data_IF_890463626421
#
_entry.id   IF_890463626421
#
_cell.length_a   1.000
_cell.length_b   1.000
_cell.length_c   1.000
_cell.angle_alpha   90.00
_cell.angle_beta   90.00
_cell.angle_gamma   90.00
#
_symmetry.space_group_name_H-M   'P 1'
#
loop_
_entity.id
_entity.type
_entity.pdbx_description
1 polymer ?
#
# COMPACT_ATOMS: atom_id res chain seq x y z
N UNK A 1 8.12 2.65 -20.87
CA UNK A 1 6.75 3.06 -21.83
C UNK A 1 6.02 3.87 -20.39
N UNK A 2 4.91 3.88 -21.27
CA UNK A 2 3.57 5.09 -20.30
C UNK A 2 2.68 4.23 -19.34
N UNK A 3 3.52 3.84 -18.04
CA UNK A 3 2.87 2.94 -17.14
C UNK A 3 1.25 3.42 -16.77
N UNK A 4 0.64 4.45 -17.20
CA UNK A 4 -0.64 4.72 -17.37
C UNK A 4 -1.34 4.50 -18.65
N UNK A 5 -0.97 4.24 -19.43
CA UNK A 5 -1.54 3.43 -21.02
C UNK A 5 -1.75 1.97 -20.87
N UNK A 6 -0.86 1.87 -19.92
CA UNK A 6 -0.57 -0.05 -19.45
C UNK A 6 -1.90 -0.70 -18.92
N UNK A 7 -2.19 0.61 -18.13
CA UNK A 7 -3.11 0.17 -16.98
C UNK A 7 -4.54 -0.20 -17.63
N UNK A 8 -5.53 -1.17 -17.34
CA UNK A 8 -6.51 -1.39 -18.20
C UNK A 8 -7.92 -0.80 -17.40
N UNK A 9 -8.74 0.03 -17.83
CA UNK A 9 -9.66 0.25 -17.36
C UNK A 9 -10.89 -0.72 -17.94
N UNK A 10 -11.73 -0.94 -16.49
CA UNK A 10 -12.84 -1.81 -16.57
C UNK A 10 -14.39 -1.23 -15.59
N UNK A 11 -15.02 -0.69 -16.77
CA UNK A 11 -15.86 0.29 -16.36
C UNK A 11 -16.67 -0.70 -15.61
N UNK A 12 -18.06 -0.03 -14.69
CA UNK A 12 -19.00 -0.97 -13.51
C UNK A 12 -18.47 -1.96 -12.69
N UNK A 13 -17.44 -2.12 -12.54
CA UNK A 13 -16.70 -3.00 -11.55
C UNK A 13 -16.14 -1.98 -10.19
N UNK A 14 -16.47 -2.72 -9.06
CA UNK A 14 -16.79 -3.68 -8.87
C UNK A 14 -18.65 -3.97 -8.59
N UNK A 15 -19.31 -2.60 -9.11
CA UNK A 15 -20.72 -2.41 -9.34
C UNK A 15 -20.78 -1.12 -10.15
N UNK A 16 -22.13 -0.75 -10.57
CA UNK A 16 -22.13 0.26 -11.90
C UNK A 16 -21.87 1.84 -11.39
N UNK A 17 -21.28 2.38 -12.17
CA UNK A 17 -20.49 3.70 -11.58
C UNK A 17 -19.54 4.01 -11.48
N UNK A 18 -18.30 2.69 -10.69
CA UNK A 18 -17.48 2.97 -10.95
C UNK A 18 -16.33 2.22 -12.07
N UNK A 19 -14.85 3.19 -12.27
CA UNK A 19 -14.50 2.71 -13.21
C UNK A 19 -13.23 2.14 -12.33
N UNK A 20 -12.74 0.60 -12.69
CA UNK A 20 -11.68 -0.18 -11.99
C UNK A 20 -10.55 0.11 -12.51
N UNK A 21 -9.48 0.75 -12.01
CA UNK A 21 -7.96 0.70 -12.98
C UNK A 21 -7.63 -0.96 -12.28
N UNK A 22 -7.48 -1.30 -13.25
CA UNK A 22 -7.03 -3.12 -13.57
C UNK A 22 -5.27 -3.02 -13.72
N UNK A 23 -4.42 -3.54 -13.21
CA UNK A 23 -3.30 -3.43 -13.02
C UNK A 23 -2.19 -4.77 -13.37
N UNK A 24 -3.69 -5.85 -13.67
CA UNK A 24 -3.00 -7.06 -14.21
C UNK A 24 -2.54 -6.98 -15.34
N UNK A 25 -2.67 -5.90 -16.35
CA UNK A 25 -1.88 -5.66 -17.77
C UNK A 25 -0.65 -5.29 -17.68
N UNK A 26 -0.18 -4.39 -16.74
CA UNK A 26 1.28 -4.06 -16.11
C UNK A 26 2.38 -5.13 -15.27
N UNK A 27 1.38 -6.61 -14.67
CA UNK A 27 1.57 -7.01 -14.31
C UNK A 27 2.28 -8.26 -15.01
N UNK A 28 1.82 -8.52 -16.15
CA UNK A 28 1.61 -9.80 -17.22
C UNK A 28 2.81 -9.49 -18.10
N UNK A 29 2.94 -8.05 -18.01
CA UNK A 29 4.72 -7.51 -19.22
C UNK A 29 5.38 -7.56 -18.32
N UNK A 30 6.70 -7.97 -18.63
CA UNK A 30 7.68 -7.98 -18.03
C UNK A 30 8.67 -6.82 -18.03
N UNK A 31 8.33 -5.90 -18.80
CA UNK A 31 8.61 -4.49 -19.26
C UNK A 31 8.35 -3.58 -17.88
N UNK A 32 7.37 -3.68 -18.35
CA UNK A 32 6.19 -2.96 -17.38
C UNK A 32 6.28 -3.34 -15.89
N UNK A 33 6.02 -4.16 -15.38
CA UNK A 33 6.14 -5.14 -14.09
C UNK A 33 7.84 -4.25 -13.44
N UNK A 34 8.98 -4.59 -14.25
CA UNK A 34 10.21 -3.90 -13.85
C UNK A 34 9.89 -2.92 -13.54
N UNK A 35 9.23 -2.12 -14.65
CA UNK A 35 9.97 -0.91 -14.71
C UNK A 35 8.42 -0.06 -13.67
N UNK A 36 7.69 -0.54 -13.29
CA UNK A 36 6.53 -0.42 -12.25
C UNK A 36 7.25 -0.34 -10.99
N UNK A 37 7.90 -1.52 -10.43
CA UNK A 37 8.90 -2.03 -9.15
C UNK A 37 10.31 -0.75 -9.06
N UNK A 38 11.31 -0.25 -10.08
CA UNK A 38 11.94 0.76 -10.21
C UNK A 38 11.45 2.19 -9.75
N UNK A 39 10.46 2.82 -10.46
CA UNK A 39 9.81 4.32 -10.21
C UNK A 39 8.91 4.26 -8.66
N UNK A 40 8.70 2.52 -7.87
CA UNK A 40 7.99 2.90 -7.12
C UNK A 40 9.62 2.99 -5.87
N UNK A 41 10.50 2.20 -6.33
CA UNK A 41 11.85 2.39 -5.46
C UNK A 41 12.51 3.90 -5.55
N UNK A 42 12.35 4.35 -6.35
CA UNK A 42 12.94 5.87 -6.80
C UNK A 42 11.86 6.54 -5.53
N UNK A 43 10.68 6.54 -5.61
CA UNK A 43 9.63 7.01 -4.69
C UNK A 43 10.42 6.86 -3.23
N UNK A 44 10.43 5.60 -3.09
CA UNK A 44 10.80 5.26 -1.84
C UNK A 44 12.51 5.69 -1.35
N UNK A 45 13.56 5.94 -1.97
CA UNK A 45 14.47 5.98 -1.90
C UNK A 45 14.27 7.92 -1.41
N UNK A 46 13.43 8.51 -1.92
CA UNK A 46 13.33 9.83 -1.99
C UNK A 46 13.27 10.03 -0.49
N UNK A 47 12.37 9.07 0.82
CA UNK A 47 11.93 9.55 1.65
C UNK A 47 13.14 9.01 2.95
N UNK A 48 14.44 8.80 2.37
CA UNK A 48 15.34 8.77 3.55
C UNK A 48 15.29 7.25 4.05
N UNK A 49 16.40 7.21 5.06
CA UNK A 49 16.27 6.09 5.70
C UNK A 49 15.16 5.18 6.28
N UNK A 50 15.10 3.87 5.97
CA UNK A 50 14.40 3.21 6.55
C UNK A 50 14.09 1.79 6.85
N UNK A 51 13.60 1.19 8.15
CA UNK A 51 13.90 -0.36 8.47
C UNK A 51 12.81 -1.42 7.56
N UNK A 52 11.52 -1.01 7.75
CA UNK A 52 10.64 -2.38 7.14
C UNK A 52 10.20 -1.61 6.06
N UNK A 53 9.93 -2.39 5.02
CA UNK A 53 8.23 -1.88 3.71
C UNK A 53 7.05 -3.07 4.91
N UNK A 54 6.35 -2.26 4.82
CA UNK A 54 5.07 -3.04 5.20
C UNK A 54 3.80 -2.62 3.72
N UNK A 55 3.07 -4.01 3.36
CA UNK A 55 2.62 -3.99 2.49
C UNK A 55 0.84 -4.51 2.67
N UNK A 56 -0.14 -3.69 2.56
CA UNK A 56 -1.51 -4.80 3.41
C UNK A 56 -1.87 -5.03 2.12
N UNK A 57 -2.74 -6.30 2.53
CA UNK A 57 -2.83 -7.30 1.53
C UNK A 57 -3.96 -6.89 0.54
N UNK A 58 -4.33 -7.50 -0.80
CA UNK A 58 -2.88 -8.14 -0.90
C UNK A 58 -2.14 -7.68 -2.44
N UNK A 59 -2.84 -6.72 -2.87
CA UNK A 59 -2.11 -5.81 -3.79
C UNK A 59 -0.53 -5.32 -3.43
N UNK A 60 -0.94 -4.58 -2.38
CA UNK A 60 0.40 -4.28 -1.44
C UNK A 60 1.39 -5.30 -1.28
N UNK A 61 0.79 -6.47 -1.04
CA UNK A 61 2.45 -7.93 -1.45
C UNK A 61 3.18 -7.87 -2.80
N UNK A 62 2.52 -7.30 -3.79
CA UNK A 62 3.24 -7.65 -5.25
C UNK A 62 3.93 -6.48 -5.36
N UNK A 63 4.31 -5.49 -4.81
CA UNK A 63 4.60 -4.52 -4.75
C UNK A 63 5.81 -4.04 -3.68
N UNK A 64 5.35 -4.13 -2.40
CA UNK A 64 5.96 -4.32 -1.48
C UNK A 64 7.18 -5.14 -0.90
N UNK A 65 6.88 -6.65 -1.58
CA UNK A 65 7.70 -7.83 -1.49
C UNK A 65 9.07 -7.90 -2.15
N UNK A 66 8.83 -6.92 -3.57
CA UNK A 66 9.90 -6.91 -4.08
C UNK A 66 10.91 -5.54 -4.24
N UNK A 67 10.02 -4.98 -3.69
CA UNK A 67 11.31 -3.38 -2.99
C UNK A 67 11.40 -3.59 -1.80
N UNK A 68 10.83 -4.76 -1.23
CA UNK A 68 11.59 -4.93 0.26
C UNK A 68 13.01 -5.97 0.21
N UNK A 69 12.73 -6.45 -1.01
CA UNK A 69 14.22 -7.30 -1.43
C UNK A 69 14.98 -6.69 -2.07
N UNK A 70 14.38 -5.77 -2.88
CA UNK A 70 15.41 -4.88 -3.82
C UNK A 70 16.52 -3.70 -3.36
N UNK A 71 15.61 -3.42 -2.16
CA UNK A 71 16.40 -2.46 -1.28
C UNK A 71 16.89 -3.12 0.10
N UNK A 72 17.19 -4.63 0.18
CA UNK A 72 17.49 -5.44 1.45
C UNK A 72 17.34 -4.77 2.30
N UNK A 73 16.07 -4.83 2.77
CA UNK A 73 15.01 -4.23 4.21
C UNK A 73 13.72 -5.79 4.34
N UNK A 74 13.36 -5.75 5.77
CA UNK A 74 12.05 -6.76 6.01
C UNK A 74 10.80 -5.95 5.13
N UNK A 75 10.31 -6.85 5.26
CA UNK A 75 8.93 -7.01 4.57
C UNK A 75 7.90 -7.56 5.86
N UNK A 76 6.93 -6.93 5.94
CA UNK A 76 6.31 -7.23 6.82
C UNK A 76 4.27 -7.16 5.83
N UNK A 77 3.51 -8.14 6.33
CA UNK A 77 2.21 -8.08 6.08
C UNK A 77 1.02 -7.81 6.98
N UNK A 78 0.40 -6.73 6.59
CA UNK A 78 -0.95 -6.57 7.36
C UNK A 78 -1.90 -7.21 6.45
N UNK A 79 -2.68 -8.37 7.18
CA UNK A 79 -3.62 -9.11 6.67
C UNK A 79 -5.15 -9.04 6.93
N UNK A 80 -6.22 -9.40 6.32
CA UNK A 80 -7.17 -9.83 7.26
C UNK A 80 -7.10 -10.40 7.77
N UNK A 81 -8.54 -10.05 8.79
CA UNK A 81 -8.72 -11.44 10.30
C UNK A 81 -8.65 -12.80 10.04
N UNK A 82 -7.61 -13.74 10.60
CA UNK A 82 -7.47 -14.92 10.88
C UNK A 82 -5.96 -15.58 9.77
N UNK A 83 -6.05 -14.81 9.06
CA UNK A 83 -4.75 -15.17 7.80
C UNK A 83 -3.70 -15.13 8.47
N UNK A 84 -3.16 -14.36 10.28
CA UNK A 84 -2.16 -14.38 10.56
C UNK A 84 -1.65 -15.56 11.79
N UNK A 85 -1.13 -16.29 12.01
CA UNK A 85 -0.96 -17.39 12.28
C UNK A 85 -0.50 -17.39 13.99
N UNK A 86 0.11 -15.96 14.29
CA UNK A 86 0.76 -15.63 15.21
C UNK A 86 -0.46 -15.16 16.36
N UNK A 87 0.28 -14.15 17.23
CA UNK A 87 -0.79 -13.13 18.19
C UNK A 87 -0.75 -11.95 16.94
N UNK A 88 -1.87 -11.11 17.49
CA UNK A 88 -2.21 -10.34 16.34
C UNK A 88 -2.54 -8.77 16.93
N UNK A 89 -2.40 -7.64 16.12
CA UNK A 89 -2.72 -6.75 16.98
C UNK A 89 -3.65 -6.33 15.90
N UNK A 90 -5.12 -6.03 16.29
CA UNK A 90 -6.45 -5.63 15.39
C UNK A 90 -6.77 -3.95 15.53
N UNK A 91 -6.96 -3.79 14.27
CA UNK A 91 -8.43 -2.65 13.78
C UNK A 91 -9.40 -2.94 12.96
N UNK A 92 -10.41 -2.27 13.43
CA UNK A 92 -11.55 -2.39 12.75
C UNK A 92 -11.91 -0.80 12.17
N UNK A 93 -12.19 -1.44 10.70
CA UNK A 93 -12.29 -0.33 9.22
C UNK A 93 -14.06 -0.06 9.03
N UNK A 94 -14.19 0.75 8.54
CA UNK A 94 -15.54 0.93 8.02
C UNK A 94 -15.86 0.65 6.39
N UNK A 95 -16.28 0.08 5.63
CA UNK A 95 -15.95 -0.59 4.38
C UNK A 95 -17.65 0.73 4.07
N UNK A 96 -18.02 0.52 2.90
CA UNK A 96 -19.09 1.22 2.66
C UNK A 96 -20.33 0.62 2.98
N UNK A 97 -20.04 -0.79 3.27
CA UNK A 97 -21.14 -1.23 3.30
C UNK A 97 -20.29 -2.84 4.71
N UNK A 98 -20.93 -2.43 6.17
CA UNK A 98 -20.34 -2.86 7.08
C UNK A 98 -18.46 -2.61 7.25
N UNK A 99 -18.08 -3.78 8.00
CA UNK A 99 -17.42 -3.23 8.34
C UNK A 99 -15.92 -4.99 8.19
N UNK A 100 -14.30 -4.20 8.01
CA UNK A 100 -13.50 -5.46 8.17
C UNK A 100 -12.53 -5.35 9.05
N UNK A 101 -11.44 -6.08 9.11
CA UNK A 101 -11.07 -6.13 10.40
C UNK A 101 -9.20 -6.88 9.73
N UNK A 102 -8.62 -5.98 10.11
CA UNK A 102 -6.75 -5.83 9.72
C UNK A 102 -6.52 -6.02 10.68
N UNK A 103 -5.07 -7.17 10.72
CA UNK A 103 -4.14 -7.77 11.39
C UNK A 103 -2.67 -7.68 11.19
N UNK A 104 -1.70 -7.46 12.14
CA UNK A 104 -0.44 -7.31 12.04
C UNK A 104 -0.06 -8.06 13.37
N UNK A 105 0.78 -8.96 13.34
CA UNK A 105 1.69 -9.54 14.67
C UNK A 105 2.28 -8.67 15.15
N UNK A 106 1.86 -8.95 16.70
CA UNK A 106 2.30 -8.22 17.77
C UNK A 106 3.77 -7.84 17.94
N UNK A 107 4.89 -8.96 17.16
CA UNK A 107 5.93 -9.23 17.27
C UNK A 107 6.63 -8.41 15.48
N UNK A 108 6.10 -7.94 14.75
CA UNK A 108 6.42 -7.33 13.78
C UNK A 108 7.14 -6.38 13.49
N UNK A 109 6.48 -5.27 14.29
CA UNK A 109 7.34 -3.71 14.53
C UNK A 109 8.17 -3.63 16.17
N UNK A 110 9.19 -3.06 15.82
CA UNK A 110 9.89 -2.68 17.33
C UNK A 110 9.72 -1.34 17.24
N UNK A 111 9.40 -0.76 18.22
CA UNK A 111 9.50 0.76 18.70
C UNK A 111 10.49 1.25 18.09
N UNK A 112 9.73 2.54 17.41
CA UNK A 112 11.03 3.16 16.27
C UNK A 112 11.55 3.33 15.54
N UNK A 113 11.24 2.04 14.96
CA UNK A 113 10.92 1.28 13.34
C UNK A 113 10.93 2.90 12.38
N UNK A 114 11.80 2.93 11.73
CA UNK A 114 10.67 3.69 10.35
C UNK A 114 10.21 3.02 9.39
N UNK A 115 9.22 3.11 9.15
CA UNK A 115 8.42 2.70 8.33
C UNK A 115 7.85 2.79 6.94
N UNK A 116 8.29 1.82 5.86
CA UNK A 116 7.14 2.55 4.38
C UNK A 116 6.19 1.85 4.36
N UNK A 117 5.04 2.23 4.21
CA UNK A 117 3.90 1.82 3.74
C UNK A 117 4.05 1.45 2.17
N UNK A 118 3.47 0.50 1.50
CA UNK A 118 3.84 0.29 -0.10
C UNK A 118 2.31 -0.53 -0.18
N UNK A 119 1.55 -0.04 -1.32
CA UNK A 119 0.32 -0.56 -1.72
C UNK A 119 -0.25 -0.01 -3.25
N UNK A 120 -0.90 -0.64 -3.75
CA UNK A 120 -1.13 -0.59 -5.41
C UNK A 120 -2.04 0.68 -5.89
N UNK A 121 -2.76 1.41 -4.81
CA UNK A 121 -3.73 1.86 -4.93
C UNK A 121 -4.13 2.65 -3.77
N UNK A 122 -4.07 4.59 -3.81
CA UNK A 122 -4.79 5.37 -2.93
C UNK A 122 -6.20 5.64 -3.83
N UNK A 123 -6.96 5.25 -3.37
CA UNK A 123 -8.26 5.95 -2.94
C UNK A 123 -8.82 7.11 -2.45
N UNK A 124 -9.93 6.57 -0.95
CA UNK A 124 -9.83 7.66 -0.56
C UNK A 124 -8.92 7.94 1.28
N UNK A 125 -7.95 6.70 1.01
CA UNK A 125 -7.48 6.93 2.03
C UNK A 125 -7.68 6.13 3.31
N UNK A 126 -8.79 5.39 3.43
CA UNK A 126 -9.31 4.72 5.02
C UNK A 126 -8.60 3.66 5.48
N UNK A 127 -8.59 2.69 4.14
CA UNK A 127 -7.05 1.43 4.30
C UNK A 127 -6.16 2.13 5.04
N UNK A 128 -5.65 2.85 4.16
CA UNK A 128 -3.85 3.35 4.54
C UNK A 128 -3.83 3.74 6.07
N UNK A 129 -4.67 4.88 6.66
CA UNK A 129 -5.08 5.42 7.60
C UNK A 129 -5.02 4.40 8.63
N UNK A 130 -5.97 3.03 8.56
CA UNK A 130 -5.86 1.94 9.30
C UNK A 130 -4.28 0.89 9.36
N UNK A 131 -3.81 0.92 8.77
CA UNK A 131 -2.92 0.70 8.31
C UNK A 131 -1.52 1.49 9.06
N UNK A 132 -1.72 2.63 8.99
CA UNK A 132 -1.12 3.42 9.79
C UNK A 132 -1.03 3.76 11.50
N UNK A 133 -2.37 3.54 11.97
CA UNK A 133 -2.85 3.06 13.17
C UNK A 133 -2.61 2.02 13.61
N UNK A 134 -2.19 0.61 13.22
CA UNK A 134 -1.83 -0.59 13.27
C UNK A 134 -0.25 -0.09 13.75
N UNK A 135 0.49 0.32 12.77
CA UNK A 135 2.22 0.16 12.98
C UNK A 135 2.50 1.03 14.23
N UNK A 136 1.66 2.79 14.43
CA UNK A 136 2.25 2.92 15.45
C UNK A 136 1.16 2.68 16.77
N UNK A 137 0.79 1.53 17.05
CA UNK A 137 0.30 0.95 17.98
C UNK A 137 1.23 0.12 18.21
N UNK A 138 2.31 -0.12 17.70
CA UNK A 138 3.33 -1.28 18.03
C UNK A 138 4.43 -0.02 17.86
N UNK A 139 3.99 0.63 18.15
CA UNK A 139 5.56 1.62 18.50
C UNK A 139 6.23 2.69 17.11
N UNK A 140 5.76 1.55 16.07
CA UNK A 140 6.38 2.16 14.74
C UNK A 140 6.28 3.60 14.21
N UNK A 141 7.41 4.49 13.68
CA UNK A 141 7.02 5.21 12.99
C UNK A 141 7.28 5.54 11.83
N UNK A 142 6.06 5.89 11.14
CA UNK A 142 5.64 6.13 8.86
C UNK A 142 6.51 6.99 8.47
N UNK A 143 7.56 6.44 8.03
CA UNK A 143 8.09 7.34 6.99
C UNK A 143 7.78 7.94 5.57
N UNK A 144 6.85 7.00 5.18
CA UNK A 144 6.24 7.68 3.98
C UNK A 144 5.45 6.11 3.40
N UNK A 145 4.18 6.96 2.73
CA UNK A 145 3.35 6.35 2.09
C UNK A 145 3.84 6.07 0.26
N UNK A 146 3.71 4.83 0.00
CA UNK A 146 4.16 4.86 -1.64
C UNK A 146 2.98 4.30 -2.42
N UNK A 147 2.62 4.63 -3.18
CA UNK A 147 1.43 3.67 -4.45
C UNK A 147 1.77 3.97 -5.22
N UNK A 148 1.24 2.67 -6.31
CA UNK A 148 1.55 2.43 -7.71
C UNK A 148 0.52 3.94 -8.16
N UNK A 149 -0.51 3.33 -7.85
CA UNK A 149 -1.75 4.24 -8.42
C UNK A 149 -2.43 5.71 -7.71
N UNK A 150 -2.63 6.62 -7.91
CA UNK A 150 -3.28 7.48 -7.19
C UNK A 150 -4.57 8.15 -7.56
N UNK A 151 -5.97 7.86 -7.12
CA UNK A 151 -6.64 8.75 -8.01
C UNK A 151 -7.07 9.95 -6.85
N UNK A 152 -6.63 10.74 -7.41
CA UNK A 152 -6.73 12.38 -7.05
C UNK A 152 -7.93 12.59 -6.68
N UNK A 153 -9.21 12.74 -7.92
CA UNK A 153 -10.44 12.80 -7.38
C UNK A 153 -11.21 12.52 -6.61
N UNK A 154 -10.24 11.64 -5.99
CA UNK A 154 -10.96 11.10 -4.29
C UNK A 154 -10.45 11.42 -2.97
N UNK A 155 -9.25 12.35 -3.29
CA UNK A 155 -9.07 13.55 -2.03
C UNK A 155 -8.12 12.90 -1.09
N UNK A 156 -7.65 11.66 -1.22
CA UNK A 156 -7.39 10.33 0.02
C UNK A 156 -6.55 11.23 0.67
N UNK A 157 -5.43 12.09 0.20
CA UNK A 157 -4.51 12.67 0.54
C UNK A 157 -5.12 13.35 1.95
N UNK A 158 -6.46 13.94 1.83
CA UNK A 158 -6.79 14.92 3.04
C UNK A 158 -6.75 14.05 4.15
N UNK A 159 -6.86 12.50 4.11
CA UNK A 159 -7.01 11.62 5.34
C UNK A 159 -5.76 11.28 5.99
N UNK A 160 -4.66 11.89 4.94
CA UNK A 160 -3.39 11.46 5.16
C UNK A 160 -2.48 12.28 5.53
N UNK A 161 -3.15 13.60 6.32
CA UNK A 161 -2.44 14.77 6.50
C UNK A 161 -1.32 14.27 7.53
N UNK A 162 0.13 15.25 7.02
CA UNK A 162 1.21 14.93 8.24
C UNK A 162 1.99 13.67 7.58
N UNK A 163 1.81 12.99 6.65
CA UNK A 163 2.39 11.53 6.01
C UNK A 163 3.02 12.29 4.61
N UNK A 164 4.34 12.01 4.11
CA UNK A 164 4.57 11.70 2.66
C UNK A 164 3.73 10.85 1.95
N UNK A 165 3.05 11.41 1.06
CA UNK A 165 2.28 10.38 0.26
C UNK A 165 3.02 10.90 -0.98
N UNK A 166 3.29 9.55 -1.69
CA UNK A 166 4.03 9.73 -3.18
C UNK A 166 3.24 9.06 -4.04
N UNK A 167 2.88 8.50 -5.24
CA UNK A 167 2.47 7.37 -6.37
C UNK A 167 3.07 8.06 -7.59
N UNK A 168 3.37 6.66 -8.46
CA UNK A 168 3.84 6.53 -9.79
C UNK A 168 3.07 7.40 -10.82
N UNK A 169 1.54 6.76 -10.96
CA UNK A 169 1.11 7.22 -11.53
C UNK A 169 -0.56 7.54 -10.95
N UNK A 170 -1.13 8.92 -11.37
CA UNK A 170 -1.88 9.82 -11.10
C UNK A 170 -3.39 9.46 -12.30
N UNK A 171 -4.48 9.79 -11.71
CA UNK A 171 -5.81 10.16 -12.12
C UNK A 171 -6.39 10.55 -11.76
#
# INVERSE_FOLDING_TARGET
MDLKEALRHVPDFPKKGIDFIDITTVLQDADALQQSVDEMKKLVERLGDFDLIIGPESRGFIFGAPLAYAMHKGFVPIRKRGKLPYKTVSIEYQLEYGTDILEIHEDAIKPGQRIVIVDDLLATGGTTESNIKLIEKLGGEVAGLVFFIELGFLNGRERLKGYDVTSVVQF
#
